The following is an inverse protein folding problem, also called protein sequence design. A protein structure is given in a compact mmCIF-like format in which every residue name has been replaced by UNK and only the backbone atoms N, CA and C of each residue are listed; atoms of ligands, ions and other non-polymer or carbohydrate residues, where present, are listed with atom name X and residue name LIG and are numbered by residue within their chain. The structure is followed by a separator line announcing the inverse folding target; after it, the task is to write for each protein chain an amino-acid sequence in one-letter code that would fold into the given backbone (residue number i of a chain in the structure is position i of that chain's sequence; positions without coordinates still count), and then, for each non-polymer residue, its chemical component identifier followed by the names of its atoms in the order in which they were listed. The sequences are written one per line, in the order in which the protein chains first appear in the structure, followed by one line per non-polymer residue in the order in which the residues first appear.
data_IF_514685745924
#
_entry.id   IF_514685745924
#
_cell.length_a   1.000
_cell.length_b   1.000
_cell.length_c   1.000
_cell.angle_alpha   90.00
_cell.angle_beta   90.00
_cell.angle_gamma   90.00
#
_symmetry.space_group_name_H-M   'P 1'
#
loop_
_entity.id
_entity.type
_entity.pdbx_description
1 polymer ?
#
# COMPACT_ATOMS: atom_id res chain seq x y z
N UNK A 1 19.66 -20.47 -8.86
CA UNK A 1 18.71 -21.32 -9.62
C UNK A 1 17.44 -20.82 -8.99
N UNK A 2 16.48 -19.55 -8.93
CA UNK A 2 15.40 -19.53 -8.24
C UNK A 2 14.23 -19.60 -9.28
N UNK A 3 13.42 -20.93 -8.05
CA UNK A 3 12.53 -21.56 -9.20
C UNK A 3 11.40 -20.19 -8.89
N UNK A 4 10.65 -20.37 -10.61
CA UNK A 4 9.41 -18.59 -10.73
C UNK A 4 8.61 -19.20 -9.80
N UNK A 5 7.60 -18.10 -9.13
CA UNK A 5 6.88 -18.35 -8.51
C UNK A 5 5.80 -18.94 -9.44
N UNK A 6 5.01 -20.22 -9.23
CA UNK A 6 3.62 -20.81 -9.97
C UNK A 6 2.74 -19.80 -10.26
N UNK A 7 2.22 -18.80 -11.56
CA UNK A 7 0.99 -18.04 -11.50
C UNK A 7 -0.04 -18.70 -11.42
N UNK A 8 -0.75 -17.86 -9.91
CA UNK A 8 -2.07 -18.56 -10.43
C UNK A 8 -2.88 -17.58 -11.41
N UNK A 9 -3.95 -18.52 -12.29
CA UNK A 9 -4.22 -17.24 -13.43
C UNK A 9 -4.87 -16.11 -12.87
N UNK A 10 -5.34 -15.95 -11.95
CA UNK A 10 -5.96 -14.56 -11.21
C UNK A 10 -5.05 -13.62 -10.77
N UNK A 11 -3.92 -13.58 -10.47
CA UNK A 11 -2.66 -12.72 -9.34
C UNK A 11 -2.53 -11.41 -10.64
N UNK A 12 -3.06 -10.20 -9.18
CA UNK A 12 -3.04 -9.10 -10.02
C UNK A 12 -1.39 -8.82 -10.44
N UNK A 13 -1.02 -8.34 -11.01
CA UNK A 13 0.82 -8.61 -11.86
C UNK A 13 1.17 -6.88 -10.57
N UNK A 14 0.39 -5.92 -10.74
CA UNK A 14 1.01 -5.16 -9.97
C UNK A 14 1.15 -5.14 -8.42
N UNK A 15 0.21 -6.65 -7.93
CA UNK A 15 0.65 -6.78 -6.70
C UNK A 15 1.44 -7.95 -6.49
N UNK A 16 2.27 -8.56 -7.29
CA UNK A 16 3.09 -9.37 -7.47
C UNK A 16 4.07 -8.48 -8.15
N UNK A 17 4.42 -7.52 -8.55
CA UNK A 17 5.71 -6.45 -8.68
C UNK A 17 5.87 -6.17 -7.26
N UNK A 18 4.91 -5.85 -6.77
CA UNK A 18 5.39 -5.22 -4.61
C UNK A 18 5.85 -6.09 -3.90
N UNK A 19 5.04 -7.48 -4.39
CA UNK A 19 5.54 -8.57 -3.60
C UNK A 19 6.96 -9.00 -3.89
N UNK A 20 7.04 -8.95 -5.17
CA UNK A 20 8.71 -9.01 -5.46
C UNK A 20 10.09 -8.23 -4.70
N UNK A 21 9.57 -6.99 -4.54
CA UNK A 21 10.24 -6.10 -3.94
C UNK A 21 10.34 -6.11 -2.60
N UNK A 22 9.17 -6.93 -1.61
CA UNK A 22 9.04 -6.98 -0.21
C UNK A 22 10.44 -8.04 0.10
N UNK A 23 10.33 -9.15 -0.94
CA UNK A 23 11.29 -9.92 -0.82
C UNK A 23 12.58 -9.90 -0.93
N UNK A 24 13.10 -8.40 -1.47
CA UNK A 24 14.85 -8.11 -1.78
C UNK A 24 14.80 -7.10 -0.47
N UNK A 25 13.79 -6.67 0.21
CA UNK A 25 14.21 -5.91 1.86
C UNK A 25 14.20 -6.49 2.64
N UNK A 26 14.28 -6.14 3.83
CA UNK A 26 14.64 -5.59 5.27
C UNK A 26 14.16 -4.77 6.44
N UNK A 27 13.23 -5.15 7.25
CA UNK A 27 12.49 -4.04 7.74
C UNK A 27 11.14 -4.18 8.26
N UNK A 28 10.45 -2.71 8.61
CA UNK A 28 9.35 -2.86 9.03
C UNK A 28 8.35 -2.69 8.26
N UNK A 29 7.71 -3.32 7.31
CA UNK A 29 6.85 -2.55 6.30
C UNK A 29 4.93 -2.80 6.21
N UNK A 30 4.67 -1.82 5.49
CA UNK A 30 2.91 -1.75 5.53
C UNK A 30 2.64 -1.69 4.49
N UNK A 31 1.89 -3.02 4.37
CA UNK A 31 0.90 -3.09 2.85
C UNK A 31 -0.38 -2.23 3.37
N UNK A 32 -0.66 -1.87 2.65
CA UNK A 32 -1.97 -1.16 2.37
C UNK A 32 -3.66 -1.91 0.92
N UNK A 33 -3.77 -3.08 1.85
CA UNK A 33 -4.25 -4.27 0.78
C UNK A 33 -6.28 -3.99 0.51
N UNK A 34 -6.51 -3.49 -0.56
CA UNK A 34 -7.64 -3.71 -1.17
C UNK A 34 -7.77 -4.89 -1.82
N UNK A 35 -9.32 -4.99 -2.50
CA UNK A 35 -9.71 -6.35 -2.85
C UNK A 35 -9.34 -6.83 -3.86
N UNK A 36 -8.09 -6.71 -4.73
CA UNK A 36 -7.26 -7.42 -5.53
C UNK A 36 -6.14 -8.13 -5.04
N UNK A 37 -5.92 -7.75 -3.35
CA UNK A 37 -5.22 -9.09 -2.48
C UNK A 37 -5.84 -9.86 -2.36
N UNK A 38 -6.71 -10.84 -2.44
CA UNK A 38 -7.77 -11.64 -2.44
C UNK A 38 -7.10 -13.13 -2.58
N UNK A 39 -6.26 -12.99 -3.71
CA UNK A 39 -5.16 -13.90 -3.88
C UNK A 39 -3.71 -14.40 -3.45
N UNK A 40 -3.50 -13.79 -2.98
CA UNK A 40 -2.06 -13.69 -1.82
C UNK A 40 -2.23 -14.44 -1.90
N UNK A 41 -1.23 -15.66 -1.81
CA UNK A 41 -0.84 -16.45 -0.24
C UNK A 41 0.21 -16.29 0.48
N UNK A 42 -0.32 -15.57 1.78
CA UNK A 42 0.24 -15.22 2.62
C UNK A 42 1.45 -15.85 3.77
N UNK A 43 1.39 -17.48 3.49
CA UNK A 43 2.10 -18.16 4.01
C UNK A 43 3.59 -18.66 3.01
N UNK A 44 3.10 -18.92 1.62
CA UNK A 44 4.23 -18.93 1.07
C UNK A 44 4.93 -17.89 0.46
N UNK A 45 4.35 -16.53 0.66
CA UNK A 45 4.90 -15.26 0.80
C UNK A 45 6.27 -15.16 2.12
N UNK A 46 5.43 -15.38 3.75
CA UNK A 46 6.28 -14.98 4.64
C UNK A 46 7.29 -16.45 4.59
N UNK A 47 7.27 -17.62 4.01
CA UNK A 47 8.30 -18.31 4.20
C UNK A 47 9.36 -18.05 2.70
N UNK A 48 8.83 -16.87 2.02
CA UNK A 48 10.41 -16.41 1.08
C UNK A 48 10.63 -15.25 1.48
N UNK A 49 10.28 -14.62 2.62
CA UNK A 49 10.22 -12.96 3.09
C UNK A 49 10.87 -13.49 4.51
N UNK A 50 12.13 -12.17 4.78
CA UNK A 50 12.90 -11.92 5.83
C UNK A 50 12.29 -10.82 6.37
N UNK A 51 11.60 -9.93 5.50
CA UNK A 51 10.76 -9.00 6.61
C UNK A 51 9.35 -8.81 7.20
N UNK A 52 9.61 -7.75 8.52
CA UNK A 52 8.62 -8.01 9.17
C UNK A 52 7.33 -6.79 8.62
N UNK A 53 6.13 -7.55 8.52
CA UNK A 53 5.12 -7.00 7.87
C UNK A 53 3.71 -6.75 8.32
N UNK A 54 2.84 -5.45 8.66
CA UNK A 54 1.92 -5.09 9.05
C UNK A 54 0.85 -5.03 7.96
N UNK A 55 -0.47 -5.32 7.96
CA UNK A 55 -1.49 -5.03 7.09
C UNK A 55 -2.19 -4.56 7.50
N UNK A 56 -3.20 -3.41 6.42
CA UNK A 56 -4.28 -2.51 7.24
C UNK A 56 -5.07 -2.62 4.96
N UNK A 57 -6.19 -2.88 5.92
CA UNK A 57 -7.46 -3.58 5.20
C UNK A 57 -8.73 -3.11 5.74
N UNK A 58 -9.33 -2.59 4.53
CA UNK A 58 -11.16 -2.54 4.68
C UNK A 58 -11.71 -3.49 4.23
N UNK A 59 -11.07 -4.86 4.34
CA UNK A 59 -11.69 -5.72 3.49
C UNK A 59 -11.65 -7.06 4.83
N UNK A 60 -12.69 -7.66 5.16
CA UNK A 60 -12.55 -8.33 6.16
C UNK A 60 -11.65 -9.79 5.80
N UNK A 61 -11.95 -10.47 4.49
CA UNK A 61 -11.53 -11.37 3.96
C UNK A 61 -10.08 -11.96 3.87
N UNK A 62 -9.94 -10.44 3.33
CA UNK A 62 -8.07 -10.21 2.93
C UNK A 62 -7.45 -9.98 4.61
N UNK A 63 -7.95 -9.15 5.37
CA UNK A 63 -7.47 -9.16 6.83
C UNK A 63 -7.92 -10.82 7.74
N UNK A 64 -8.61 -11.53 7.47
CA UNK A 64 -8.66 -12.64 8.17
C UNK A 64 -7.35 -13.82 7.39
N UNK A 65 -7.72 -13.58 5.84
CA UNK A 65 -6.57 -14.13 5.47
C UNK A 65 -4.81 -14.22 5.96
N UNK A 66 -5.03 -12.93 6.22
CA UNK A 66 -3.59 -12.43 6.94
C UNK A 66 -3.29 -12.71 8.15
N UNK A 67 -4.44 -12.81 8.87
CA UNK A 67 -4.17 -12.93 10.96
C UNK A 67 -3.44 -14.61 10.58
N UNK A 68 -4.62 -15.23 9.81
CA UNK A 68 -4.48 -16.95 9.72
C UNK A 68 -2.93 -16.83 9.58
N UNK A 69 -2.25 -16.30 8.34
CA UNK A 69 -0.84 -16.69 8.37
C UNK A 69 -0.09 -15.95 9.26
N UNK A 70 -0.29 -15.69 10.78
CA UNK A 70 -0.12 -15.01 11.66
C UNK A 70 1.18 -13.53 11.14
N UNK A 71 0.29 -12.94 10.45
CA UNK A 71 0.96 -11.44 9.95
C UNK A 71 -0.09 -10.22 11.04
N UNK A 72 0.30 -9.70 11.68
CA UNK A 72 -0.22 -8.35 12.27
C UNK A 72 -0.93 -7.57 11.45
N UNK A 73 -2.20 -7.23 11.61
CA UNK A 73 -3.02 -7.46 11.08
C UNK A 73 -4.05 -6.37 11.00
N UNK A 74 -4.78 -5.02 10.66
CA UNK A 74 -5.82 -4.03 11.12
C UNK A 74 -6.68 -4.02 10.24
N UNK A 75 -7.73 -4.55 10.56
CA UNK A 75 -9.39 -4.22 9.98
C UNK A 75 -9.94 -3.17 10.24
N UNK A 76 -9.68 -1.97 9.45
CA UNK A 76 -10.30 -0.52 9.47
C UNK A 76 -10.71 -0.48 7.92
N UNK A 77 -11.05 0.80 8.11
CA UNK A 77 -11.53 1.65 6.92
C UNK A 77 -10.42 2.41 6.86
N UNK A 78 -9.59 1.89 6.56
CA UNK A 78 -8.22 2.66 6.34
C UNK A 78 -7.55 3.82 7.72
N UNK A 79 -7.87 3.68 8.84
CA UNK A 79 -7.92 4.56 9.94
C UNK A 79 -6.38 4.59 10.23
N UNK A 80 -5.13 4.93 10.13
CA UNK A 80 -3.94 5.00 10.11
C UNK A 80 -3.70 5.72 11.56
N UNK A 81 -4.63 5.78 12.06
CA UNK A 81 -4.08 6.23 13.63
C UNK A 81 -4.23 5.02 14.57
N UNK A 82 -4.52 4.15 14.05
CA UNK A 82 -3.75 2.76 14.72
C UNK A 82 -2.41 1.99 14.83
N UNK A 83 -1.12 3.24 14.50
CA UNK A 83 0.29 3.12 13.69
C UNK A 83 0.60 5.13 14.72
N UNK A 84 2.19 4.25 15.41
CA UNK A 84 2.63 5.38 15.68
C UNK A 84 3.53 6.01 14.65
N UNK A 85 3.84 7.42 14.55
CA UNK A 85 4.36 8.66 13.56
C UNK A 85 6.10 7.70 13.37
N UNK A 86 6.53 7.49 12.10
CA UNK A 86 7.65 7.34 11.50
C UNK A 86 8.06 5.78 12.17
N UNK A 87 7.35 4.56 12.18
CA UNK A 87 7.09 3.30 12.32
C UNK A 87 7.68 2.28 11.53
N UNK A 88 7.50 2.88 10.20
CA UNK A 88 7.71 1.86 8.68
C UNK A 88 9.31 2.35 8.33
N UNK A 89 9.80 1.25 7.36
CA UNK A 89 10.77 1.45 6.71
C UNK A 89 10.38 1.40 5.09
N UNK A 90 9.21 1.35 4.96
CA UNK A 90 8.37 1.38 3.63
C UNK A 90 6.60 1.08 3.71
N UNK A 91 6.11 1.44 2.56
CA UNK A 91 4.69 0.94 2.69
C UNK A 91 5.13 0.65 0.85
N UNK A 92 3.95 -0.38 1.72
CA UNK A 92 3.50 -0.89 -0.02
C UNK A 92 2.05 -0.86 -0.77
N UNK A 93 1.58 -0.08 -1.45
CA UNK A 93 0.06 0.13 -2.30
C UNK A 93 0.22 -0.23 -3.58
N UNK A 94 -0.90 -0.91 -4.04
CA UNK A 94 -1.37 -0.85 -5.49
C UNK A 94 -2.53 0.39 -5.83
N UNK A 95 -2.19 1.37 -6.29
CA UNK A 95 -3.28 2.35 -6.71
C UNK A 95 -4.23 2.23 -7.10
N UNK A 96 -5.23 2.53 -6.17
CA UNK A 96 -6.80 2.33 -5.90
C UNK A 96 -7.44 3.37 -7.73
N UNK A 97 -8.38 2.92 -8.31
CA UNK A 97 -9.24 3.56 -9.19
C UNK A 97 -9.61 4.58 -8.44
N UNK A 98 -10.17 4.72 -7.20
CA UNK A 98 -10.83 5.38 -5.98
C UNK A 98 -9.52 6.56 -5.77
N UNK A 99 -9.93 7.56 -6.67
CA UNK A 99 -9.11 8.71 -6.48
C UNK A 99 -8.87 9.33 -5.06
N UNK A 100 -10.21 9.28 -4.18
CA UNK A 100 -9.81 9.78 -2.87
C UNK A 100 -8.78 8.97 -2.13
N UNK A 101 -9.13 7.69 -2.00
CA UNK A 101 -8.08 6.47 -1.15
C UNK A 101 -6.70 6.38 -1.64
N UNK A 102 -6.50 7.12 -3.24
CA UNK A 102 -5.20 6.93 -3.51
C UNK A 102 -4.47 7.46 -2.72
N UNK A 103 -5.14 9.28 -3.19
CA UNK A 103 -4.66 10.34 -2.18
C UNK A 103 -4.34 10.49 -0.71
N UNK A 104 -5.46 9.46 0.00
CA UNK A 104 -5.47 9.16 1.44
C UNK A 104 -4.13 8.68 1.86
N UNK A 105 -3.95 7.19 1.14
CA UNK A 105 -2.90 6.68 1.17
C UNK A 105 -1.24 7.61 1.11
N UNK A 106 -1.49 8.21 -0.05
CA UNK A 106 -0.25 8.99 0.33
C UNK A 106 0.08 10.03 0.87
N UNK A 107 -1.01 10.39 1.75
CA UNK A 107 -0.76 11.91 2.53
C UNK A 107 -0.48 10.82 3.59
N UNK A 108 -1.00 9.74 4.30
CA UNK A 108 -0.67 9.24 5.39
C UNK A 108 0.27 8.45 5.49
N UNK A 109 1.22 8.00 4.20
CA UNK A 109 2.24 7.63 4.57
C UNK A 109 3.15 8.53 4.80
N UNK A 110 3.44 10.28 3.99
CA UNK A 110 4.01 11.35 5.44
C UNK A 110 4.15 11.33 6.89
N UNK A 111 3.11 10.37 7.82
CA UNK A 111 3.20 10.76 9.00
C UNK A 111 3.81 8.99 8.90
N UNK A 112 3.83 8.23 8.63
CA UNK A 112 3.88 6.37 8.87
C UNK A 112 5.59 6.65 8.68
N UNK A 113 6.01 6.89 7.57
CA UNK A 113 7.06 6.92 7.19
C UNK A 113 8.59 7.42 7.99
N UNK A 114 9.59 6.63 8.26
CA UNK A 114 10.80 7.15 8.57
C UNK A 114 11.18 7.86 7.69
N UNK A 115 11.84 8.91 8.27
CA UNK A 115 13.20 9.57 7.08
C UNK A 115 14.05 8.89 6.08
N UNK A 116 14.00 9.01 4.81
CA UNK A 116 14.40 8.13 3.98
C UNK A 116 14.06 6.92 3.62
N UNK A 117 12.85 6.31 4.13
CA UNK A 117 11.68 5.12 3.76
C UNK A 117 11.27 5.79 2.43
N UNK A 118 10.89 4.29 2.19
CA UNK A 118 10.21 4.08 0.33
C UNK A 118 8.72 3.82 1.03
N UNK A 119 8.09 4.98 0.01
CA UNK A 119 6.80 4.06 -0.74
C UNK A 119 6.59 3.82 -1.97
N UNK A 120 6.19 2.70 -1.88
CA UNK A 120 6.54 1.98 -3.08
C UNK A 120 4.76 1.84 -3.32
N UNK A 121 4.60 2.27 -4.64
CA UNK A 121 3.36 2.19 -5.69
C UNK A 121 3.20 1.43 -6.98
N UNK A 122 2.40 0.28 -7.15
CA UNK A 122 2.47 -0.14 -8.35
C UNK A 122 0.71 0.06 -8.90
N UNK A 123 0.58 0.05 -10.25
CA UNK A 123 -0.45 0.07 -10.89
C UNK A 123 -0.65 0.23 -12.40
N UNK A 124 -1.65 -0.54 -12.99
CA UNK A 124 -1.55 -0.02 -14.39
C UNK A 124 -1.85 1.84 -14.73
N UNK A 125 -1.55 2.04 -16.16
CA UNK A 125 -1.42 3.32 -16.76
C UNK A 125 -2.83 3.77 -16.52
N UNK A 126 -4.12 3.22 -16.88
CA UNK A 126 -5.60 3.43 -16.91
C UNK A 126 -5.73 3.41 -15.56
N UNK A 127 -5.24 3.28 -14.50
CA UNK A 127 -5.47 3.53 -12.64
C UNK A 127 -4.69 4.61 -12.36
N UNK A 128 -3.86 5.89 -13.27
CA UNK A 128 -3.71 6.95 -13.33
C UNK A 128 -2.27 6.96 -12.46
N UNK A 129 -1.71 5.85 -12.33
CA UNK A 129 -0.25 5.74 -11.50
C UNK A 129 0.89 6.28 -11.69
N UNK A 130 1.02 7.22 -13.64
CA UNK A 130 1.97 7.83 -13.45
C UNK A 130 1.85 9.46 -12.62
N UNK A 131 0.17 9.59 -12.61
CA UNK A 131 -0.14 10.58 -12.18
C UNK A 131 0.14 10.77 -10.52
N UNK A 132 -0.22 9.74 -9.70
CA UNK A 132 0.04 9.67 -8.24
C UNK A 132 1.37 9.12 -8.08
N UNK A 133 2.26 8.66 -8.41
CA UNK A 133 3.87 9.02 -8.29
C UNK A 133 4.37 10.76 -8.74
N UNK A 134 3.68 11.59 -9.62
CA UNK A 134 4.24 12.82 -10.06
C UNK A 134 3.82 13.71 -8.53
N UNK A 135 2.46 12.96 -7.75
CA UNK A 135 1.94 14.09 -6.86
C UNK A 135 2.60 13.67 -5.74
N UNK A 136 2.80 12.35 -5.73
CA UNK A 136 3.82 11.91 -4.07
C UNK A 136 4.87 12.98 -4.51
N UNK A 137 5.74 12.45 -5.33
CA UNK A 137 7.29 13.02 -5.94
C UNK A 137 7.07 14.60 -5.26
N UNK A 138 6.13 14.94 -5.48
CA UNK A 138 5.93 16.15 -5.15
C UNK A 138 5.44 17.19 -3.61
N UNK A 139 4.66 15.68 -3.26
CA UNK A 139 4.28 16.02 -1.70
C UNK A 139 5.56 15.53 -0.52
N UNK A 140 6.68 14.50 -1.25
CA UNK A 140 7.38 13.85 -0.37
C UNK A 140 8.98 15.00 -1.20
N UNK A 141 8.66 16.23 -1.82
CA UNK A 141 10.15 17.17 -2.42
C UNK A 141 10.86 16.27 -2.54
N UNK A 142 10.86 14.80 -3.80
CA UNK A 142 11.75 13.88 -4.70
C UNK A 142 11.24 13.77 -5.95
N UNK A 143 12.07 12.80 -6.71
CA UNK A 143 11.71 12.53 -7.90
C UNK A 143 12.18 11.31 -8.10
N UNK A 144 11.00 10.75 -8.81
CA UNK A 144 10.58 8.99 -8.93
C UNK A 144 10.31 8.84 -10.28
N UNK A 145 10.78 7.94 -11.61
CA UNK A 145 10.24 7.58 -13.04
C UNK A 145 9.78 6.45 -12.80
N UNK A 146 7.97 5.96 -12.54
CA UNK A 146 7.59 4.82 -13.09
C UNK A 146 8.66 3.56 -13.79
N UNK A 147 9.04 2.30 -13.00
CA UNK A 147 9.38 1.48 -14.26
C UNK A 147 8.25 0.89 -14.62
N UNK A 148 8.33 0.41 -16.30
CA UNK A 148 7.11 -0.53 -16.60
C UNK A 148 7.99 -1.63 -17.00
N UNK A 149 6.31 -2.72 -16.57
CA UNK A 149 6.52 -4.31 -16.32
C UNK A 149 5.53 -4.52 -17.38
N UNK A 150 5.16 -4.50 -18.90
CA UNK A 150 4.48 -5.09 -19.30
C UNK A 150 3.43 -4.08 -19.33
N UNK A 151 2.20 -4.22 -18.99
CA UNK A 151 0.89 -2.96 -18.74
C UNK A 151 0.97 -2.19 -17.47
N UNK A 152 2.19 -3.12 -16.46
CA UNK A 152 2.23 -2.19 -15.25
C UNK A 152 3.15 -1.21 -14.77
N UNK A 153 3.06 -1.19 -13.89
CA UNK A 153 4.25 0.15 -13.52
C UNK A 153 4.23 -0.04 -12.39
N UNK A 154 5.86 -0.09 -11.89
CA UNK A 154 6.58 0.22 -10.55
C UNK A 154 6.84 1.43 -10.04
N UNK A 155 7.08 2.33 -8.90
CA UNK A 155 7.39 3.27 -8.18
C UNK A 155 8.05 2.98 -7.37
N UNK A 156 9.57 3.43 -6.89
CA UNK A 156 10.05 3.28 -6.05
C UNK A 156 10.04 5.42 -5.30
N UNK A 157 9.49 5.57 -4.33
CA UNK A 157 9.61 7.09 -4.25
C UNK A 157 10.04 7.32 -2.18
N UNK A 158 11.21 7.49 -2.43
CA UNK A 158 11.94 8.15 -1.60
C UNK A 158 11.67 9.30 -1.05
N UNK A 159 11.46 9.18 0.70
CA UNK A 159 10.51 10.21 1.50
C UNK A 159 11.45 11.05 2.05
N UNK A 160 11.41 12.03 1.35
CA UNK A 160 11.99 13.29 2.68
C UNK A 160 11.28 14.26 3.17
N UNK A 161 11.93 15.31 3.40
CA UNK A 161 10.65 16.36 4.02
C UNK A 161 9.51 16.64 3.64
N UNK A 162 8.30 16.03 4.22
CA UNK A 162 6.99 16.46 3.63
C UNK A 162 6.95 18.04 3.28
N UNK A 163 6.39 18.66 2.24
CA UNK A 163 6.24 19.76 1.70
C UNK A 163 4.19 20.12 2.18
N UNK A 164 3.68 20.01 2.76
CA UNK A 164 2.48 20.10 3.38
C UNK A 164 1.60 20.93 2.72
N UNK A 165 2.01 22.27 1.81
CA UNK A 165 1.26 23.09 0.44
C UNK A 165 0.94 21.73 -0.48
N UNK A 166 1.48 20.78 -0.55
CA UNK A 166 1.67 19.96 -1.84
C UNK A 166 0.50 18.44 -1.19
N UNK A 167 -0.27 18.72 0.20
CA UNK A 167 -1.00 17.92 0.25
C UNK A 167 -1.84 17.58 -0.40
N UNK A 168 -2.51 16.15 -0.60
CA UNK A 168 -3.16 15.79 -1.46
C UNK A 168 -4.66 16.14 -1.17
N UNK A 169 -5.50 16.32 -1.86
CA UNK A 169 -6.95 16.40 -1.64
C UNK A 169 -7.67 14.77 -1.51
N UNK A 170 -8.42 14.57 -0.03
CA UNK A 170 -8.58 13.56 0.56
C UNK A 170 -9.34 13.82 0.84
N UNK A 171 -10.48 14.81 0.89
CA UNK A 171 -11.13 14.87 2.01
C UNK A 171 -12.62 14.34 2.23
N UNK A 172 -13.15 13.71 0.89
CA UNK A 172 -13.85 13.09 0.67
C UNK A 172 -13.80 11.41 1.13
N UNK A 173 -12.45 10.70 1.90
CA UNK A 173 -11.76 9.94 2.35
C UNK A 173 -11.68 9.76 3.52
N UNK A 174 -11.15 11.29 3.86
CA UNK A 174 -10.98 11.13 5.75
C UNK A 174 -11.78 12.35 6.42
N UNK A 175 -13.42 12.44 6.00
CA UNK A 175 -14.54 12.59 6.16
C UNK A 175 -14.96 11.32 6.99
N UNK A 176 -15.31 11.21 8.63
CA UNK A 176 -15.95 10.65 9.15
C UNK A 176 -17.07 10.31 8.25
N UNK A 177 -17.11 9.37 7.86
CA UNK A 177 -18.56 8.60 7.21
C UNK A 177 -19.21 8.18 8.23
N UNK A 178 -20.41 9.06 8.86
CA UNK A 178 -21.30 8.77 9.90
C UNK A 178 -21.70 7.70 9.52
N UNK A 179 -21.29 6.34 10.31
CA UNK A 179 -22.28 5.06 10.17
C UNK A 179 -23.32 5.35 10.88
N UNK A 180 -24.87 5.29 10.16
CA UNK A 180 -26.28 5.60 10.66
C UNK A 180 -26.33 4.64 11.46
N UNK A 181 -26.40 4.96 12.99
CA UNK A 181 -26.90 3.99 13.97
C UNK A 181 -28.01 3.29 13.12
N UNK A 182 -28.49 2.04 13.11
CA UNK A 182 -29.75 1.67 12.90
C UNK A 182 -30.21 1.55 14.57
N UNK A 183 -30.79 2.47 14.68
CA UNK A 183 -31.93 1.92 15.70
C UNK A 183 -32.67 1.08 15.88
N UNK A 184 -32.57 -0.08 17.04
CA UNK A 184 -33.20 -1.30 16.87
C UNK A 184 -34.55 -0.83 16.96
N UNK A 185 -35.40 -1.24 15.96
CA UNK A 185 -36.65 -2.04 16.45
C UNK A 185 -36.39 -3.36 17.23
#
# INVERSE_FOLDING_TARGET
MSNPVTKSPNSDQSILLLLNELKTVNGHFLIVADENWGSVNWVDFLSHSSCNVSIISNRYDIAQKAETASISTYFNDLDFSCFKPKSFDGIFFRVSKERANTHHVINQSAYLLKPGATLMLSGEKNDGIKSYVKKACMLFNTSSIPTKFGNQYLAKININEPNDSKKLDDSNYSSIRAVKELSEY
#
